data_IF_404067285847
#
_entry.id   IF_404067285847
#
_cell.length_a   1.000
_cell.length_b   1.000
_cell.length_c   1.000
_cell.angle_alpha   90.00
_cell.angle_beta   90.00
_cell.angle_gamma   90.00
#
_symmetry.space_group_name_H-M   'P 1'
#
loop_
_entity.id
_entity.type
_entity.pdbx_description
1 polymer ?
#
# COMPACT_ATOMS: atom_id res chain seq x y z
N UNK A 1 -25.57 62.10 -42.53
CA UNK A 1 -26.32 60.47 -42.21
C UNK A 1 -26.79 60.38 -41.00
N UNK A 2 -28.13 60.25 -41.11
CA UNK A 2 -29.50 60.47 -39.99
C UNK A 2 -29.12 58.91 -39.02
N UNK A 3 -28.95 59.41 -38.00
CA UNK A 3 -28.76 57.81 -36.79
C UNK A 3 -30.39 57.48 -37.29
N UNK A 4 -30.63 55.84 -37.46
CA UNK A 4 -31.86 55.72 -37.85
C UNK A 4 -31.94 55.01 -36.27
N UNK A 5 -33.17 56.05 -35.26
CA UNK A 5 -33.57 55.83 -34.22
C UNK A 5 -34.01 54.43 -34.37
N UNK A 6 -33.74 53.42 -33.75
CA UNK A 6 -34.75 52.12 -33.99
C UNK A 6 -35.51 51.81 -33.36
N UNK A 7 -37.21 51.89 -33.50
CA UNK A 7 -38.51 51.69 -32.91
C UNK A 7 -38.31 50.87 -31.69
N UNK A 8 -39.04 50.17 -31.00
CA UNK A 8 -39.05 49.99 -29.60
C UNK A 8 -39.71 48.43 -30.01
N UNK A 9 -40.78 48.13 -30.49
CA UNK A 9 -40.90 46.83 -31.76
C UNK A 9 -39.73 46.49 -32.60
N UNK A 10 -39.04 47.16 -33.13
CA UNK A 10 -37.83 46.76 -33.85
C UNK A 10 -36.83 46.03 -32.91
N UNK A 11 -36.59 47.10 -31.72
CA UNK A 11 -35.53 46.57 -30.38
C UNK A 11 -36.64 45.03 -29.75
N UNK A 12 -37.80 45.27 -29.60
CA UNK A 12 -37.89 44.18 -28.77
C UNK A 12 -37.61 42.58 -29.94
N UNK A 13 -38.29 42.85 -31.26
CA UNK A 13 -38.18 41.30 -31.87
C UNK A 13 -36.80 40.88 -31.87
N UNK A 14 -35.16 41.89 -32.32
CA UNK A 14 -34.23 41.43 -32.37
C UNK A 14 -33.81 40.61 -30.42
N UNK A 15 -32.73 39.78 -31.18
CA UNK A 15 -32.76 38.86 -29.66
C UNK A 15 -34.57 38.87 -29.10
N UNK A 16 -35.45 38.36 -29.40
CA UNK A 16 -36.49 37.84 -28.45
C UNK A 16 -36.88 37.51 -27.33
N UNK A 17 -36.20 36.19 -27.57
CA UNK A 17 -35.73 35.16 -25.83
C UNK A 17 -34.89 35.77 -24.88
N UNK A 18 -33.85 36.05 -25.53
CA UNK A 18 -33.54 36.67 -24.28
C UNK A 18 -33.73 38.45 -23.70
N UNK A 19 -34.53 38.80 -24.42
CA UNK A 19 -35.11 40.17 -24.09
C UNK A 19 -36.58 39.79 -23.41
N UNK A 20 -37.20 38.90 -23.64
CA UNK A 20 -38.01 38.22 -22.55
C UNK A 20 -38.06 37.83 -21.81
N UNK A 21 -36.51 37.24 -21.56
CA UNK A 21 -36.21 36.69 -20.25
C UNK A 21 -35.60 38.04 -19.37
N UNK A 22 -35.13 38.93 -19.94
CA UNK A 22 -34.85 39.98 -19.24
C UNK A 22 -35.68 40.86 -18.70
N UNK A 23 -36.47 41.09 -19.34
CA UNK A 23 -37.81 41.82 -19.01
C UNK A 23 -39.12 41.16 -17.98
N UNK A 24 -38.55 39.62 -18.15
CA UNK A 24 -39.17 38.94 -16.48
C UNK A 24 -38.45 38.58 -15.36
N UNK A 25 -37.02 39.34 -15.42
CA UNK A 25 -36.07 39.63 -14.59
C UNK A 25 -36.50 41.06 -13.93
N UNK A 26 -36.84 41.55 -15.14
CA UNK A 26 -36.70 43.55 -14.31
C UNK A 26 -38.02 43.58 -13.61
N UNK A 27 -39.05 43.02 -14.32
CA UNK A 27 -39.89 42.69 -13.59
C UNK A 27 -40.39 41.80 -12.43
N UNK A 28 -39.91 40.96 -11.75
CA UNK A 28 -39.51 40.07 -11.13
C UNK A 28 -38.78 40.80 -9.48
N UNK A 29 -38.00 42.08 -10.22
CA UNK A 29 -37.23 42.71 -9.64
C UNK A 29 -37.55 44.35 -8.89
N UNK A 30 -38.96 44.56 -10.03
CA UNK A 30 -39.55 45.60 -9.64
C UNK A 30 -39.18 46.98 -9.63
N UNK A 31 -38.30 46.90 -10.46
CA UNK A 31 -37.16 48.01 -10.96
C UNK A 31 -37.71 49.40 -11.67
N UNK A 32 -37.70 48.32 -12.97
CA UNK A 32 -37.91 49.29 -14.26
C UNK A 32 -39.06 49.16 -14.34
N UNK A 33 -39.38 47.99 -14.70
CA UNK A 33 -41.23 47.36 -15.13
C UNK A 33 -41.93 47.36 -14.15
N UNK A 34 -43.02 48.26 -13.74
CA UNK A 34 -44.37 47.77 -13.34
C UNK A 34 -45.50 46.87 -13.92
N UNK A 35 -46.05 46.24 -13.34
CA UNK A 35 -47.34 45.52 -13.41
C UNK A 35 -48.56 46.62 -13.56
N UNK A 36 -49.20 47.09 -14.21
CA UNK A 36 -50.43 48.18 -14.45
C UNK A 36 -51.31 47.29 -14.57
N UNK A 37 -52.49 47.06 -13.53
CA UNK A 37 -53.80 46.75 -13.59
C UNK A 37 -54.65 47.76 -13.97
N UNK A 38 -55.23 47.95 -15.80
CA UNK A 38 -56.13 48.96 -15.68
C UNK A 38 -57.45 48.51 -15.36
N UNK A 39 -57.57 47.27 -15.59
CA UNK A 39 -59.24 46.58 -15.35
C UNK A 39 -58.26 44.63 -15.44
N UNK A 40 -59.05 44.31 -14.55
CA UNK A 40 -59.10 43.39 -13.73
C UNK A 40 -58.88 41.72 -15.70
N UNK A 41 -59.55 42.52 -16.76
CA UNK A 41 -59.38 41.55 -17.97
C UNK A 41 -58.27 42.22 -19.08
N UNK A 42 -57.70 43.07 -18.87
CA UNK A 42 -56.57 43.31 -19.34
C UNK A 42 -54.77 44.07 -19.04
N UNK A 43 -54.17 43.14 -18.49
CA UNK A 43 -52.92 43.38 -17.91
C UNK A 43 -52.23 44.57 -19.16
N UNK A 44 -52.05 45.56 -18.77
CA UNK A 44 -50.80 46.60 -18.95
C UNK A 44 -49.30 46.52 -18.63
N UNK A 45 -48.43 46.67 -19.30
CA UNK A 45 -47.22 46.92 -18.53
C UNK A 45 -46.79 47.97 -18.54
N UNK A 46 -46.64 48.82 -17.95
CA UNK A 46 -46.04 50.10 -18.08
C UNK A 46 -44.62 49.82 -17.59
N UNK A 47 -43.38 50.39 -18.51
CA UNK A 47 -42.30 50.90 -18.39
C UNK A 47 -42.17 52.21 -17.80
N UNK A 48 -41.82 52.79 -16.42
CA UNK A 48 -41.31 53.72 -16.42
C UNK A 48 -40.77 53.56 -15.05
N UNK A 49 -39.85 54.66 -15.50
CA UNK A 49 -39.19 54.89 -14.31
C UNK A 49 -39.63 55.79 -12.51
N UNK A 50 -40.56 56.45 -13.21
CA UNK A 50 -41.41 57.38 -12.31
C UNK A 50 -42.58 56.40 -11.68
N UNK A 51 -43.38 57.06 -10.80
CA UNK A 51 -44.86 56.14 -9.86
C UNK A 51 -45.43 57.34 -10.52
N UNK A 52 -45.60 58.27 -11.08
CA UNK A 52 -46.40 59.15 -11.31
C UNK A 52 -46.86 59.10 -12.90
N UNK A 53 -47.99 58.80 -13.30
CA UNK A 53 -48.74 58.61 -14.46
C UNK A 53 -48.57 59.76 -15.48
N UNK A 54 -47.91 61.00 -15.51
CA UNK A 54 -48.04 62.34 -16.30
C UNK A 54 -47.08 62.25 -16.81
N UNK A 55 -46.27 61.03 -17.57
CA UNK A 55 -45.35 60.93 -18.68
C UNK A 55 -45.62 60.89 -20.01
N UNK A 56 -45.29 61.35 -20.79
CA UNK A 56 -45.40 61.52 -22.27
C UNK A 56 -45.25 60.70 -22.81
N UNK A 57 -45.50 59.38 -23.27
CA UNK A 57 -45.21 57.99 -23.92
C UNK A 57 -44.42 58.16 -25.27
N UNK A 58 -43.54 58.76 -26.09
CA UNK A 58 -42.85 58.37 -27.16
C UNK A 58 -42.89 57.36 -27.84
N UNK A 59 -42.96 56.07 -27.11
CA UNK A 59 -43.10 54.27 -27.65
C UNK A 59 -43.77 54.24 -27.05
N UNK A 60 -44.73 53.05 -28.25
CA UNK A 60 -45.45 52.10 -27.83
C UNK A 60 -45.60 50.89 -28.90
N UNK A 61 -45.26 49.57 -28.01
CA UNK A 61 -45.11 48.13 -28.56
C UNK A 61 -45.85 47.33 -27.82
N UNK A 62 -45.55 45.92 -28.92
CA UNK A 62 -46.26 44.98 -28.24
C UNK A 62 -45.22 43.63 -28.02
N UNK A 63 -45.12 42.69 -26.97
CA UNK A 63 -44.66 41.88 -27.03
C UNK A 63 -45.79 40.58 -27.09
N UNK A 64 -45.75 39.43 -27.87
CA UNK A 64 -46.56 38.14 -27.93
C UNK A 64 -45.79 37.38 -27.31
N UNK A 65 -46.40 36.16 -26.48
CA UNK A 65 -46.74 35.23 -26.25
C UNK A 65 -45.23 35.92 -25.16
N UNK A 66 -45.84 36.33 -24.18
CA UNK A 66 -45.13 36.84 -22.55
C UNK A 66 -45.63 36.77 -21.34
N UNK A 67 -44.77 36.00 -20.48
CA UNK A 67 -45.88 35.16 -19.19
C UNK A 67 -46.91 34.67 -19.30
N UNK A 68 -46.96 34.14 -20.37
CA UNK A 68 -48.72 33.18 -20.51
C UNK A 68 -49.59 34.06 -21.29
N UNK A 69 -49.42 35.21 -21.57
CA UNK A 69 -50.18 36.32 -21.81
C UNK A 69 -49.75 36.28 -23.72
N UNK A 70 -51.31 35.72 -24.44
CA UNK A 70 -51.10 36.13 -25.72
C UNK A 70 -50.17 37.29 -26.55
N UNK A 71 -50.46 38.46 -25.93
CA UNK A 71 -50.53 39.65 -26.04
C UNK A 71 -50.23 40.67 -24.77
N UNK A 72 -48.76 41.54 -24.92
CA UNK A 72 -48.64 42.80 -23.89
C UNK A 72 -48.35 43.81 -24.51
N UNK A 73 -49.27 45.33 -24.43
CA UNK A 73 -48.67 46.46 -25.03
C UNK A 73 -47.93 46.93 -23.48
N UNK A 74 -47.04 47.19 -24.47
CA UNK A 74 -45.26 48.21 -23.72
C UNK A 74 -45.45 49.28 -23.96
N UNK A 75 -45.22 50.69 -22.96
CA UNK A 75 -45.56 51.95 -23.27
C UNK A 75 -44.47 52.88 -22.52
N UNK A 76 -43.70 53.54 -22.77
CA UNK A 76 -42.80 54.19 -22.47
C UNK A 76 -41.90 55.47 -23.29
N UNK A 77 -41.51 55.98 -22.66
CA UNK A 77 -40.51 57.03 -23.13
C UNK A 77 -39.76 57.19 -23.91
N UNK A 78 -38.27 58.08 -24.15
CA UNK A 78 -37.06 57.83 -25.02
C UNK A 78 -36.12 58.14 -24.13
N UNK A 79 -36.32 58.67 -22.71
CA UNK A 79 -35.15 58.16 -21.76
C UNK A 79 -35.03 56.97 -20.93
N UNK A 80 -36.49 56.42 -20.97
CA UNK A 80 -36.44 55.26 -19.78
C UNK A 80 -35.98 54.04 -21.32
N UNK A 81 -36.26 54.03 -22.66
CA UNK A 81 -36.10 53.41 -23.57
C UNK A 81 -34.45 53.29 -23.51
N UNK A 82 -33.64 54.46 -23.63
CA UNK A 82 -31.96 54.23 -23.67
C UNK A 82 -31.45 53.87 -22.24
N UNK A 83 -32.50 54.08 -21.25
CA UNK A 83 -31.80 53.15 -19.81
C UNK A 83 -31.98 51.29 -20.15
N UNK A 84 -33.07 51.18 -20.78
CA UNK A 84 -33.65 49.78 -21.00
C UNK A 84 -32.43 49.51 -21.90
N UNK A 85 -32.32 49.71 -22.56
CA UNK A 85 -30.95 49.17 -23.87
C UNK A 85 -30.22 49.08 -22.95
N UNK A 86 -29.39 49.69 -22.29
CA UNK A 86 -27.89 50.29 -21.48
C UNK A 86 -28.29 48.61 -20.51
N UNK A 87 -29.32 48.79 -19.57
CA UNK A 87 -29.68 47.14 -18.97
C UNK A 87 -29.66 46.06 -19.53
N UNK A 88 -29.90 46.28 -20.83
CA UNK A 88 -29.84 44.96 -21.23
C UNK A 88 -28.82 44.24 -21.88
N UNK A 89 -27.98 45.59 -22.29
CA UNK A 89 -26.73 45.36 -22.89
C UNK A 89 -25.84 44.66 -21.38
N UNK A 90 -26.05 45.43 -19.69
CA UNK A 90 -25.34 44.50 -18.99
C UNK A 90 -25.83 43.42 -18.72
N UNK A 91 -27.17 42.75 -18.69
CA UNK A 91 -27.98 41.89 -18.47
C UNK A 91 -27.70 40.73 -19.46
N UNK A 92 -27.29 40.60 -20.43
CA UNK A 92 -26.97 40.34 -21.70
C UNK A 92 -25.23 39.32 -21.39
N UNK A 93 -24.54 40.65 -20.72
CA UNK A 93 -23.04 40.58 -20.19
C UNK A 93 -22.61 39.80 -19.53
N UNK A 94 -23.91 39.68 -18.34
CA UNK A 94 -23.72 38.86 -17.55
C UNK A 94 -24.05 37.66 -17.59
N UNK A 95 -25.14 37.46 -18.04
CA UNK A 95 -25.94 36.06 -18.71
C UNK A 95 -24.78 35.10 -19.20
N UNK A 96 -23.90 36.14 -20.15
CA UNK A 96 -22.53 35.21 -20.75
C UNK A 96 -21.32 34.62 -19.92
N UNK A 97 -21.07 35.86 -18.88
CA UNK A 97 -20.52 35.21 -18.04
C UNK A 97 -20.63 33.96 -17.00
N UNK A 98 -22.32 34.28 -16.38
CA UNK A 98 -22.40 33.09 -15.93
C UNK A 98 -22.70 31.80 -16.82
N UNK A 99 -23.11 31.67 -18.16
CA UNK A 99 -22.55 31.01 -18.66
C UNK A 99 -21.78 29.77 -19.44
N UNK A 100 -20.34 30.99 -19.46
CA UNK A 100 -19.17 30.67 -19.53
C UNK A 100 -18.52 30.27 -18.15
N UNK A 101 -18.77 30.55 -16.62
CA UNK A 101 -19.03 30.46 -15.11
C UNK A 101 -17.42 31.15 -15.24
N UNK A 102 -17.61 32.10 -15.93
CA UNK A 102 -16.34 33.31 -15.90
C UNK A 102 -16.40 34.43 -14.53
N UNK A 103 -14.94 33.89 -13.38
CA UNK A 103 -15.10 34.41 -12.36
C UNK A 103 -13.98 35.91 -12.92
N UNK A 104 -14.54 37.27 -12.77
CA UNK A 104 -13.62 37.98 -13.42
C UNK A 104 -12.71 38.31 -12.17
N UNK A 105 -11.19 37.77 -12.35
CA UNK A 105 -10.49 38.09 -11.00
C UNK A 105 -9.68 39.33 -11.25
N UNK A 106 -9.63 40.37 -10.48
CA UNK A 106 -8.60 41.22 -10.18
C UNK A 106 -7.37 40.78 -10.02
N UNK A 107 -5.80 41.09 -10.17
CA UNK A 107 -4.62 40.54 -9.91
C UNK A 107 -3.82 42.08 -10.09
N UNK A 108 -3.38 42.56 -8.41
CA UNK A 108 -2.48 43.09 -8.59
C UNK A 108 -1.18 42.73 -8.69
N UNK A 109 -0.07 43.14 -10.08
CA UNK A 109 1.12 42.65 -10.03
C UNK A 109 2.04 43.20 -10.18
N UNK A 110 3.00 43.52 -9.70
CA UNK A 110 4.38 44.35 -9.39
C UNK A 110 4.84 44.12 -11.12
N UNK A 111 5.28 45.87 -11.51
CA UNK A 111 5.69 46.21 -13.21
C UNK A 111 6.43 45.58 -13.05
N UNK A 112 7.25 45.08 -12.53
CA UNK A 112 8.74 44.02 -13.07
C UNK A 112 8.25 42.52 -13.93
N UNK A 113 7.12 42.28 -12.82
CA UNK A 113 6.73 40.83 -13.35
C UNK A 113 5.60 41.21 -14.63
N UNK A 114 5.18 42.38 -14.54
CA UNK A 114 4.20 42.18 -15.77
C UNK A 114 5.05 42.36 -17.04
N UNK A 115 6.33 43.32 -16.77
CA UNK A 115 7.19 43.54 -18.04
C UNK A 115 7.91 41.80 -18.22
N UNK A 116 7.81 41.09 -17.51
CA UNK A 116 8.59 40.03 -18.03
C UNK A 116 7.53 38.77 -18.54
N UNK A 117 6.38 39.31 -18.25
CA UNK A 117 4.59 38.76 -18.44
C UNK A 117 4.69 38.83 -20.06
N UNK A 118 4.93 40.08 -20.13
CA UNK A 118 4.72 41.14 -21.56
C UNK A 118 5.89 40.54 -22.55
N UNK A 119 7.18 40.27 -22.12
CA UNK A 119 7.95 39.28 -22.97
C UNK A 119 7.81 38.34 -23.33
N UNK A 120 7.40 37.02 -22.48
CA UNK A 120 6.57 36.17 -22.48
C UNK A 120 5.84 36.00 -23.79
N UNK A 121 4.95 36.64 -23.57
CA UNK A 121 3.76 37.03 -24.28
C UNK A 121 4.61 37.03 -25.82
N UNK A 122 5.60 38.33 -26.32
CA UNK A 122 5.86 38.38 -27.41
C UNK A 122 6.75 37.16 -28.09
N UNK A 123 7.25 36.61 -27.18
CA UNK A 123 8.38 35.81 -27.93
C UNK A 123 7.63 34.53 -27.81
N UNK A 124 5.97 33.98 -27.81
CA UNK A 124 5.36 32.78 -27.36
C UNK A 124 4.23 33.45 -28.41
N UNK A 125 4.29 34.45 -29.34
CA UNK A 125 3.19 34.85 -30.05
C UNK A 125 1.82 34.65 -29.53
N UNK A 126 1.61 35.42 -27.99
CA UNK A 126 0.84 35.49 -27.14
C UNK A 126 -0.33 36.58 -27.48
N UNK A 127 -1.39 36.40 -27.75
CA UNK A 127 -2.15 37.67 -28.49
C UNK A 127 -2.34 38.37 -27.13
N UNK A 128 -2.88 38.00 -25.79
CA UNK A 128 -3.24 38.40 -24.81
C UNK A 128 -2.48 37.91 -23.61
N UNK A 129 -2.64 39.13 -22.65
CA UNK A 129 -1.85 38.65 -21.14
C UNK A 129 -2.57 37.46 -20.64
N UNK A 130 -3.89 37.34 -20.45
CA UNK A 130 -4.75 36.34 -20.17
C UNK A 130 -4.29 34.54 -21.02
N UNK A 131 -3.99 35.14 -22.40
CA UNK A 131 -3.09 33.79 -22.49
C UNK A 131 -1.57 33.07 -22.63
N UNK A 132 -1.05 34.59 -22.03
CA UNK A 132 0.04 34.15 -21.25
C UNK A 132 -0.54 33.89 -20.44
N UNK A 133 -1.03 34.48 -19.32
CA UNK A 133 -1.16 33.81 -18.16
C UNK A 133 -1.60 32.24 -17.94
N UNK A 134 -2.46 32.09 -18.89
CA UNK A 134 -3.25 30.35 -19.08
C UNK A 134 -2.46 29.26 -19.53
N UNK A 135 -1.31 30.26 -20.45
CA UNK A 135 0.43 29.36 -20.96
C UNK A 135 1.27 28.86 -20.00
N UNK A 136 0.97 29.91 -19.06
CA UNK A 136 2.07 29.76 -18.00
C UNK A 136 1.20 29.02 -16.92
N UNK A 137 0.18 28.97 -16.78
CA UNK A 137 -0.96 28.01 -15.71
C UNK A 137 -1.03 26.51 -16.04
N UNK A 138 -1.23 26.50 -17.56
CA UNK A 138 -1.32 25.41 -18.53
C UNK A 138 0.70 24.02 -17.94
N UNK A 139 1.61 25.00 -18.13
CA UNK A 139 2.86 24.65 -17.91
C UNK A 139 3.18 24.56 -16.47
N UNK A 140 2.73 25.22 -15.69
CA UNK A 140 2.39 24.27 -14.37
C UNK A 140 1.83 23.34 -13.36
N UNK A 141 0.51 23.31 -14.43
CA UNK A 141 -0.37 22.32 -14.03
C UNK A 141 0.25 20.92 -14.89
N UNK A 142 0.86 20.44 -16.09
CA UNK A 142 1.71 19.79 -16.48
C UNK A 142 3.13 19.69 -15.46
N UNK A 143 3.48 20.06 -14.98
CA UNK A 143 4.80 19.43 -14.05
C UNK A 143 4.28 19.27 -12.51
N UNK A 144 3.46 20.00 -12.76
CA UNK A 144 2.47 19.31 -11.29
C UNK A 144 1.87 17.85 -11.57
N UNK A 145 1.05 17.75 -12.47
CA UNK A 145 1.05 16.18 -12.99
C UNK A 145 1.89 15.72 -13.01
N UNK A 146 3.29 15.74 -13.73
CA UNK A 146 4.30 14.93 -13.54
C UNK A 146 4.83 14.31 -12.59
N UNK A 147 5.22 15.38 -11.79
CA UNK A 147 5.45 15.24 -10.27
C UNK A 147 4.53 14.84 -9.50
N UNK A 148 3.02 14.46 -9.88
CA UNK A 148 2.48 13.71 -8.92
C UNK A 148 2.67 12.11 -9.32
N UNK A 149 2.48 12.19 -10.49
CA UNK A 149 2.82 10.77 -11.56
C UNK A 149 4.12 10.06 -10.89
N UNK A 150 5.36 10.93 -10.72
CA UNK A 150 6.50 10.43 -10.05
C UNK A 150 6.23 9.92 -8.62
N UNK A 151 5.68 10.98 -7.60
CA UNK A 151 5.51 10.50 -6.46
C UNK A 151 4.63 9.46 -6.46
N UNK A 152 3.27 9.11 -7.24
CA UNK A 152 2.77 7.46 -6.99
C UNK A 152 3.69 6.77 -7.30
N UNK A 153 4.16 6.52 -8.43
CA UNK A 153 5.29 5.27 -8.71
C UNK A 153 6.55 5.22 -7.87
N UNK A 154 6.96 6.13 -7.09
CA UNK A 154 8.08 6.03 -6.37
C UNK A 154 7.16 5.52 -4.57
N UNK A 155 6.33 5.67 -4.43
CA UNK A 155 5.18 5.28 -3.82
C UNK A 155 4.88 3.87 -3.39
N UNK A 156 4.74 3.37 -4.69
CA UNK A 156 4.39 2.06 -5.05
C UNK A 156 5.75 1.32 -5.10
N UNK A 157 7.34 1.42 -5.44
CA UNK A 157 8.00 1.20 -5.43
C UNK A 157 8.41 0.88 -3.90
N UNK A 158 8.37 1.99 -2.82
CA UNK A 158 8.39 1.87 -1.76
C UNK A 158 7.79 0.63 -1.18
N UNK A 159 6.51 0.86 -1.43
CA UNK A 159 5.84 -0.40 -0.55
C UNK A 159 6.34 -1.63 -1.28
N UNK A 160 6.26 -1.98 -2.05
CA UNK A 160 7.24 -3.41 -3.06
C UNK A 160 8.47 -3.28 -2.45
N UNK A 161 9.23 -2.98 -2.13
CA UNK A 161 10.51 -2.72 -1.18
C UNK A 161 10.35 -3.36 0.20
N UNK A 162 9.51 -2.49 1.02
CA UNK A 162 9.17 -2.55 1.91
C UNK A 162 8.45 -4.55 2.13
N UNK A 163 7.61 -4.54 1.42
CA UNK A 163 7.37 -5.86 1.28
C UNK A 163 8.01 -7.39 1.30
N UNK A 164 9.03 -6.63 -0.07
CA UNK A 164 10.26 -7.88 0.21
C UNK A 164 10.96 -7.97 1.38
N UNK A 165 11.15 -6.72 1.79
CA UNK A 165 12.16 -6.39 2.98
C UNK A 165 11.38 -7.43 4.69
N UNK A 166 10.09 -7.30 4.55
CA UNK A 166 9.70 -8.15 5.31
C UNK A 166 9.89 -9.35 5.21
N UNK A 167 9.35 -10.16 4.10
CA UNK A 167 9.62 -11.75 3.34
C UNK A 167 11.13 -12.04 3.86
N UNK A 168 12.52 -11.48 3.91
CA UNK A 168 13.51 -11.06 4.21
C UNK A 168 13.58 -11.82 5.36
N UNK A 169 13.28 -11.03 6.14
CA UNK A 169 12.94 -10.65 7.86
C UNK A 169 12.89 -12.20 8.15
N UNK A 170 11.01 -12.50 7.78
CA UNK A 170 10.76 -13.78 7.96
C UNK A 170 11.31 -14.71 7.63
N UNK A 171 12.48 -14.93 6.60
CA UNK A 171 13.05 -16.25 6.40
C UNK A 171 14.38 -15.68 6.99
N UNK A 172 14.78 -14.89 7.53
CA UNK A 172 16.16 -14.73 8.10
C UNK A 172 15.54 -15.64 9.51
N UNK A 173 14.47 -14.96 9.82
CA UNK A 173 13.98 -15.53 11.62
C UNK A 173 13.56 -17.28 11.68
N UNK A 174 12.96 -17.52 10.21
CA UNK A 174 13.18 -19.14 10.19
C UNK A 174 14.49 -19.66 10.49
N UNK A 175 15.52 -18.76 9.34
CA UNK A 175 17.26 -19.78 9.27
C UNK A 175 17.56 -19.57 10.79
N UNK A 176 16.95 -18.37 11.51
CA UNK A 176 17.79 -18.12 12.91
C UNK A 176 16.65 -19.15 14.12
N UNK A 177 15.99 -19.26 14.27
CA UNK A 177 14.89 -20.60 14.36
C UNK A 177 15.73 -22.11 14.29
N UNK A 178 15.51 -22.46 13.25
CA UNK A 178 16.23 -23.39 12.37
C UNK A 178 17.64 -23.86 13.14
N UNK A 179 19.00 -23.33 12.92
CA UNK A 179 20.11 -22.97 13.20
C UNK A 179 20.43 -23.12 14.82
N UNK A 180 19.25 -22.85 15.90
CA UNK A 180 19.51 -22.96 16.99
C UNK A 180 18.86 -24.31 17.63
N UNK A 181 17.02 -24.75 16.88
CA UNK A 181 17.25 -26.22 16.68
C UNK A 181 18.28 -27.22 16.28
N UNK A 182 18.77 -27.21 15.27
CA UNK A 182 20.30 -27.94 14.64
C UNK A 182 21.44 -27.74 16.07
N UNK A 183 21.75 -26.90 16.68
CA UNK A 183 22.64 -26.85 17.56
C UNK A 183 22.49 -27.94 18.84
N UNK A 184 21.14 -27.36 19.24
CA UNK A 184 20.51 -27.93 20.08
C UNK A 184 20.24 -29.76 19.93
N UNK A 185 19.97 -29.67 18.80
CA UNK A 185 20.43 -32.03 18.22
C UNK A 185 21.45 -32.27 18.21
N UNK A 186 22.39 -31.45 17.56
CA UNK A 186 24.06 -31.46 17.36
C UNK A 186 24.14 -32.19 18.60
N UNK A 187 24.36 -30.70 20.02
CA UNK A 187 24.95 -31.50 21.38
C UNK A 187 24.08 -32.08 22.09
N UNK A 188 22.93 -32.75 21.58
CA UNK A 188 22.30 -33.74 22.20
C UNK A 188 22.58 -35.22 21.75
N UNK A 189 23.36 -35.34 20.46
CA UNK A 189 23.65 -36.61 19.83
C UNK A 189 25.31 -36.49 20.13
N UNK A 190 25.81 -35.07 20.45
CA UNK A 190 27.44 -35.26 20.58
C UNK A 190 27.19 -36.03 22.77
N UNK A 191 26.73 -35.15 23.44
CA UNK A 191 26.10 -35.76 24.44
C UNK A 191 26.06 -37.34 24.33
N UNK A 192 24.97 -37.46 23.51
CA UNK A 192 24.43 -39.08 23.86
C UNK A 192 25.95 -40.07 23.40
N UNK A 193 26.67 -39.61 22.32
CA UNK A 193 27.46 -40.24 21.55
C UNK A 193 28.82 -40.29 22.87
N UNK A 194 29.15 -39.46 23.51
CA UNK A 194 29.92 -39.37 24.88
C UNK A 194 29.71 -40.23 26.13
N UNK A 195 28.15 -40.45 26.33
CA UNK A 195 28.17 -40.72 27.78
C UNK A 195 27.91 -42.50 26.89
N UNK A 196 27.61 -42.92 25.49
CA UNK A 196 27.77 -44.13 25.16
C UNK A 196 29.28 -44.59 25.22
N UNK A 197 30.19 -43.77 24.91
CA UNK A 197 31.81 -44.34 24.63
C UNK A 197 32.62 -44.27 26.01
N UNK A 198 32.11 -43.44 27.55
CA UNK A 198 32.59 -43.41 28.73
C UNK A 198 31.48 -44.55 28.96
N UNK A 199 30.20 -45.16 28.46
CA UNK A 199 29.52 -46.49 29.15
C UNK A 199 30.52 -47.80 28.08
N UNK A 200 30.73 -47.87 27.26
CA UNK A 200 31.85 -48.37 26.56
C UNK A 200 33.27 -48.20 26.90
N UNK A 201 33.96 -47.69 27.02
CA UNK A 201 35.09 -47.91 27.46
C UNK A 201 35.20 -48.13 28.96
N UNK A 202 33.99 -47.84 30.26
CA UNK A 202 34.08 -47.96 31.40
C UNK A 202 33.66 -49.71 31.54
N UNK A 203 32.56 -50.05 30.80
CA UNK A 203 32.42 -51.37 31.00
C UNK A 203 33.58 -52.34 30.34
N UNK A 204 34.02 -51.83 29.21
CA UNK A 204 35.12 -52.85 28.42
C UNK A 204 35.81 -52.77 29.40
N UNK A 205 36.81 -51.62 30.24
CA UNK A 205 37.86 -51.83 30.25
C UNK A 205 38.14 -52.47 32.12
N UNK A 206 36.81 -52.22 32.54
CA UNK A 206 36.27 -53.05 33.60
C UNK A 206 36.28 -54.37 33.54
N UNK A 207 35.43 -54.86 32.53
CA UNK A 207 35.57 -56.52 31.96
C UNK A 207 36.89 -57.02 31.79
N UNK A 208 37.62 -56.74 31.09
CA UNK A 208 39.17 -56.68 30.77
C UNK A 208 40.14 -56.78 32.04
N UNK A 209 39.82 -56.00 32.99
CA UNK A 209 40.55 -55.76 33.76
C UNK A 209 40.05 -57.11 34.79
N UNK A 210 38.93 -57.25 35.13
CA UNK A 210 38.37 -58.25 36.15
C UNK A 210 38.68 -59.81 35.25
N UNK A 211 38.78 -59.98 34.03
CA UNK A 211 39.21 -61.26 33.47
C UNK A 211 40.64 -61.24 33.59
N UNK A 212 42.11 -60.43 33.84
CA UNK A 212 43.41 -60.33 33.44
C UNK A 212 43.73 -60.35 35.31
N UNK A 213 42.59 -59.64 36.44
CA UNK A 213 43.00 -60.03 37.14
C UNK A 213 42.51 -61.92 37.79
N UNK A 214 41.20 -62.43 37.74
CA UNK A 214 40.99 -63.74 37.66
C UNK A 214 42.26 -64.55 37.06
N UNK A 215 42.54 -64.10 35.87
CA UNK A 215 43.58 -65.06 35.59
C UNK A 215 44.89 -65.09 36.01
N UNK A 216 45.35 -64.28 36.31
CA UNK A 216 46.62 -63.76 37.51
C UNK A 216 46.27 -64.43 38.99
N UNK A 217 45.27 -64.16 39.75
CA UNK A 217 45.08 -65.01 40.74
C UNK A 217 44.90 -66.75 40.35
N UNK A 218 44.11 -67.44 39.09
CA UNK A 218 44.28 -68.92 38.83
C UNK A 218 45.61 -69.18 38.98
N UNK A 219 46.88 -68.22 37.98
CA UNK A 219 47.83 -68.80 37.94
C UNK A 219 48.79 -68.97 39.52
N UNK A 220 48.36 -67.53 40.07
CA UNK A 220 48.78 -67.68 41.65
C UNK A 220 48.50 -68.57 42.24
N UNK A 221 47.28 -69.29 42.56
CA UNK A 221 46.71 -70.26 43.40
C UNK A 221 47.30 -71.36 42.89
N UNK A 222 47.66 -71.65 41.37
CA UNK A 222 48.36 -72.61 40.90
C UNK A 222 49.80 -73.28 41.13
N UNK A 223 50.56 -72.15 41.21
CA UNK A 223 51.65 -71.82 41.69
C UNK A 223 52.25 -71.92 42.92
N UNK A 224 50.96 -71.56 43.81
CA UNK A 224 50.65 -72.03 44.96
C UNK A 224 50.60 -73.43 45.66
N UNK A 225 49.47 -73.79 44.73
CA UNK A 225 49.08 -75.22 44.76
C UNK A 225 50.95 -76.02 44.54
N UNK A 226 51.55 -75.46 43.09
CA UNK A 226 52.48 -76.31 42.82
C UNK A 226 53.65 -76.18 43.84
N UNK A 227 54.04 -74.91 44.47
CA UNK A 227 54.96 -74.73 45.11
C UNK A 227 55.10 -75.28 46.62
N UNK A 228 53.32 -75.66 47.07
CA UNK A 228 53.64 -76.07 48.27
C UNK A 228 53.53 -77.72 48.77
N UNK A 229 54.41 -78.13 47.10
CA UNK A 229 54.82 -79.88 47.15
C UNK A 229 53.75 -81.09 47.60
N UNK A 230 52.22 -80.47 47.75
CA UNK A 230 51.17 -81.54 48.37
C UNK A 230 51.26 -82.17 46.89
N UNK A 231 51.60 -81.41 45.70
CA UNK A 231 51.48 -82.23 44.06
C UNK A 231 51.98 -83.28 44.06
N UNK A 232 53.93 -83.06 44.41
CA UNK A 232 54.72 -83.44 44.26
C UNK A 232 54.55 -84.61 45.53
N UNK A 233 54.35 -84.42 46.12
CA UNK A 233 54.62 -85.49 47.69
C UNK A 233 53.28 -86.84 47.29
N UNK A 234 51.80 -86.37 47.02
CA UNK A 234 51.21 -87.09 45.75
C UNK A 234 51.60 -87.89 44.87
N UNK A 235 52.51 -87.55 43.90
CA UNK A 235 52.59 -87.67 42.87
C UNK A 235 53.92 -89.04 43.52
N UNK A 236 54.23 -88.52 44.72
CA UNK A 236 55.92 -89.75 44.87
C UNK A 236 55.17 -90.72 45.67
N UNK A 237 53.83 -90.88 46.38
CA UNK A 237 52.87 -91.62 46.95
C UNK A 237 52.58 -92.82 45.64
N UNK A 238 51.73 -91.91 44.67
CA UNK A 238 51.33 -92.41 43.72
C UNK A 238 52.43 -93.22 43.45
N UNK A 239 53.67 -92.82 42.72
CA UNK A 239 54.64 -93.82 42.05
C UNK A 239 55.72 -94.68 43.20
N UNK A 240 55.28 -94.16 44.53
CA UNK A 240 56.00 -95.56 45.09
C UNK A 240 54.80 -96.61 45.30
N UNK A 241 53.52 -96.91 45.79
CA UNK A 241 52.23 -97.34 45.25
C UNK A 241 52.55 -98.38 43.91
N UNK A 242 52.39 -97.93 43.03
CA UNK A 242 53.28 -98.26 41.80
C UNK A 242 53.67 -99.29 41.71
N UNK A 243 54.93 -98.91 42.21
CA UNK A 243 56.46 -99.46 42.19
C UNK A 243 56.17 -100.95 42.86
N UNK A 244 55.55 -101.02 44.22
CA UNK A 244 55.36 -101.67 45.71
C UNK A 244 54.45 -102.63 44.61
N UNK A 245 53.25 -102.30 44.09
CA UNK A 245 52.35 -103.27 43.13
C UNK A 245 52.61 -104.35 41.94
N UNK A 246 53.86 -103.15 41.29
CA UNK A 246 55.18 -103.80 40.12
C UNK A 246 55.42 -105.13 40.70
N UNK A 247 56.29 -104.90 42.66
CA UNK A 247 57.18 -105.75 43.33
C UNK A 247 56.22 -106.93 43.56
N UNK A 248 55.05 -106.70 43.88
CA UNK A 248 54.12 -107.76 44.33
C UNK A 248 53.81 -108.51 43.32
N UNK A 249 53.50 -108.05 41.91
CA UNK A 249 52.58 -109.05 40.77
C UNK A 249 54.39 -109.42 39.95
N UNK A 250 55.35 -109.16 40.26
CA UNK A 250 56.70 -109.36 39.81
C UNK A 250 56.98 -110.64 40.54
N UNK A 251 56.69 -110.55 42.28
CA UNK A 251 56.74 -111.48 43.18
C UNK A 251 55.81 -112.90 42.65
N UNK A 252 54.95 -112.37 42.32
CA UNK A 252 53.73 -113.43 42.53
C UNK A 252 54.00 -114.63 40.91
N UNK A 253 54.48 -113.04 39.98
CA UNK A 253 54.88 -114.39 38.57
C UNK A 253 56.51 -115.36 39.03
N UNK A 254 57.14 -114.99 39.52
CA UNK A 254 58.53 -115.90 40.17
C UNK A 254 58.01 -116.59 41.01
N UNK A 255 56.57 -116.62 42.04
CA UNK A 255 56.31 -117.71 42.51
C UNK A 255 55.60 -118.71 41.79
N UNK A 256 55.25 -118.50 40.48
CA UNK A 256 54.20 -119.11 39.69
C UNK A 256 55.30 -119.97 38.98
N UNK A 257 56.31 -119.11 38.08
CA UNK A 257 57.54 -120.11 37.17
C UNK A 257 58.25 -120.71 37.66
N UNK A 258 58.15 -120.43 39.23
CA UNK A 258 59.25 -121.88 40.59
C UNK A 258 58.41 -123.19 40.43
N UNK A 259 57.31 -123.04 39.82
CA UNK A 259 56.13 -124.41 40.42
C UNK A 259 55.48 -124.84 39.15
N UNK A 260 56.40 -125.45 37.86
CA UNK A 260 55.76 -126.13 36.78
C UNK A 260 55.33 -127.81 37.83
N UNK A 261 54.19 -128.30 37.49
CA UNK A 261 53.86 -129.55 37.47
C UNK A 261 53.91 -129.81 39.06
N UNK A 262 53.10 -130.18 39.80
CA UNK A 262 52.83 -131.78 40.83
C UNK A 262 50.93 -131.54 40.90
#
# INVERSE_FOLDING_TARGET
MANKVMSLQAWLTKEEGLKKQFLEQELALGNLIKKYELNERNLNFLISDTLHLKSHFDHQASIKNFLAWNYVPVRLSDEVFNKLKIKFRIFKFNLKNKNENRVKKQLFIDQKTMSRLEQIIKDNELNTIQNGLNFLMDGLSLKMRETKELNHQNTIKIQFQNEQLDLLKQQNNQYKKRNKALVIQYNKKLENLTSSLSDYATKDFQQRLNQSLENILDQQVYTEVFESRVISSLLDKLSEEIKTRIEEATSMIEVQDLNPES
#
